data_IF_867073155756
#
_entry.id   IF_867073155756
#
_cell.length_a   1.000
_cell.length_b   1.000
_cell.length_c   1.000
_cell.angle_alpha   90.00
_cell.angle_beta   90.00
_cell.angle_gamma   90.00
#
_symmetry.space_group_name_H-M   'P 1'
#
loop_
_entity.id
_entity.type
_entity.pdbx_description
1 polymer ?
#
# COMPACT_ATOMS: atom_id res chain seq x y z
N UNK A 1 15.27 23.35 -4.54
CA UNK A 1 14.31 24.25 -4.74
C UNK A 1 13.37 24.30 -6.58
N UNK A 2 14.54 24.09 -7.28
CA UNK A 2 13.93 23.91 -8.77
C UNK A 2 13.07 23.21 -9.60
N UNK A 3 12.73 21.89 -8.62
CA UNK A 3 12.34 20.82 -9.38
C UNK A 3 10.94 21.12 -8.36
N UNK A 4 11.09 21.66 -7.05
CA UNK A 4 10.08 21.75 -6.49
C UNK A 4 9.10 23.08 -7.15
N UNK A 5 9.49 23.81 -7.64
CA UNK A 5 8.80 24.63 -8.11
C UNK A 5 8.08 24.27 -9.70
N UNK A 6 8.64 22.87 -10.11
CA UNK A 6 7.94 22.34 -11.52
C UNK A 6 6.52 21.42 -11.13
N UNK A 7 6.19 20.94 -9.65
CA UNK A 7 4.89 20.28 -9.40
C UNK A 7 4.21 20.92 -9.42
N UNK A 8 3.10 20.90 -10.13
CA UNK A 8 1.59 21.37 -10.02
C UNK A 8 0.91 21.16 -8.29
N UNK A 9 1.35 22.19 -7.58
CA UNK A 9 1.22 21.68 -6.54
C UNK A 9 -0.49 21.84 -6.45
N UNK A 10 -1.33 22.47 -7.00
CA UNK A 10 -2.50 22.78 -7.00
C UNK A 10 -3.73 21.84 -7.10
N UNK A 11 -3.01 20.62 -8.40
CA UNK A 11 -3.57 19.53 -8.63
C UNK A 11 -3.04 18.55 -7.24
N UNK A 12 -1.95 18.50 -6.83
CA UNK A 12 -1.89 17.67 -5.82
C UNK A 12 -2.86 18.00 -4.70
N UNK A 13 -2.80 19.29 -4.30
CA UNK A 13 -3.39 19.26 -3.48
C UNK A 13 -5.01 19.23 -3.40
N UNK A 14 -5.41 19.68 -4.80
CA UNK A 14 -6.62 19.10 -4.90
C UNK A 14 -7.35 17.87 -4.70
N UNK A 15 -6.02 17.28 -5.17
CA UNK A 15 -6.18 15.09 -5.25
C UNK A 15 -6.15 14.85 -3.59
N UNK A 16 -5.51 15.75 -2.93
CA UNK A 16 -5.41 15.15 -1.55
C UNK A 16 -6.55 15.56 -0.71
N UNK A 17 -7.33 16.89 -0.82
CA UNK A 17 -8.50 16.82 0.01
C UNK A 17 -9.74 16.15 -1.11
N UNK A 18 -9.55 15.42 -2.43
CA UNK A 18 -10.35 14.75 -2.54
C UNK A 18 -10.45 13.40 -1.91
N UNK A 19 -9.05 12.96 -1.49
CA UNK A 19 -9.35 11.59 -1.15
C UNK A 19 -9.62 11.81 0.74
N UNK A 20 -9.00 13.10 1.20
CA UNK A 20 -9.41 12.88 2.60
C UNK A 20 -11.00 12.89 2.64
N UNK A 21 -11.76 13.63 1.54
CA UNK A 21 -13.39 13.73 1.51
C UNK A 21 -13.60 12.59 1.21
N UNK A 22 -13.24 12.41 0.43
CA UNK A 22 -14.50 10.51 -0.08
C UNK A 22 -13.79 9.66 1.25
N UNK A 23 -12.54 9.46 1.76
CA UNK A 23 -12.26 8.80 3.08
C UNK A 23 -13.68 9.14 3.90
N UNK A 24 -13.69 10.42 4.48
CA UNK A 24 -14.61 10.34 5.65
C UNK A 24 -15.90 9.98 5.29
N UNK A 25 -16.56 10.62 4.17
CA UNK A 25 -17.70 9.88 3.45
C UNK A 25 -17.79 8.49 3.46
N UNK A 26 -16.76 7.99 3.02
CA UNK A 26 -17.04 6.19 2.51
C UNK A 26 -17.22 5.65 3.76
N UNK A 27 -16.70 5.88 5.49
CA UNK A 27 -16.89 5.21 6.16
C UNK A 27 -17.89 5.70 7.31
N UNK A 28 -18.86 6.46 7.12
CA UNK A 28 -20.26 6.79 7.11
C UNK A 28 -21.14 5.71 6.60
N UNK A 29 -20.58 5.21 5.10
CA UNK A 29 -21.89 3.75 5.01
C UNK A 29 -21.13 2.37 5.74
N UNK A 30 -22.12 1.75 5.49
CA UNK A 30 -21.98 0.77 6.01
C UNK A 30 -20.80 -0.59 5.13
N UNK A 31 -20.42 -1.47 6.00
CA UNK A 31 -19.05 -1.83 4.84
C UNK A 31 -19.68 -2.86 3.91
N UNK A 32 -19.81 -2.50 2.93
CA UNK A 32 -20.40 -3.09 1.79
C UNK A 32 -20.18 -4.40 1.21
N UNK A 33 -18.39 -4.11 1.29
CA UNK A 33 -17.40 -5.63 1.08
C UNK A 33 -17.76 -6.50 2.12
N UNK A 34 -18.20 -6.41 3.30
CA UNK A 34 -18.29 -7.40 4.28
C UNK A 34 -20.14 -7.80 4.05
N UNK A 35 -20.59 -7.05 3.64
CA UNK A 35 -22.36 -7.15 3.63
C UNK A 35 -21.99 -8.59 1.92
N UNK A 36 -21.41 -8.32 1.13
CA UNK A 36 -21.45 -8.95 -0.02
C UNK A 36 -20.38 -10.22 0.42
N UNK A 37 -19.52 -10.68 1.29
CA UNK A 37 -18.73 -11.32 2.15
C UNK A 37 -19.70 -12.35 2.84
N UNK A 38 -20.09 -11.65 3.52
CA UNK A 38 -21.51 -12.30 4.59
C UNK A 38 -22.78 -13.02 3.71
N UNK A 39 -23.05 -12.54 2.15
CA UNK A 39 -23.84 -13.57 1.51
C UNK A 39 -23.38 -14.99 1.14
N UNK A 40 -22.25 -14.88 0.98
CA UNK A 40 -21.94 -16.67 0.83
C UNK A 40 -20.55 -17.47 1.99
N UNK A 41 -20.49 -16.52 2.89
CA UNK A 41 -20.00 -17.19 3.81
C UNK A 41 -19.94 -16.22 5.46
N UNK A 42 -19.58 -16.54 6.39
CA UNK A 42 -19.50 -16.35 7.96
C UNK A 42 -18.25 -15.43 7.99
N UNK A 43 -17.32 -15.19 7.12
CA UNK A 43 -16.51 -14.76 7.74
C UNK A 43 -16.63 -13.25 7.87
N UNK A 44 -16.03 -12.65 8.98
CA UNK A 44 -15.84 -11.25 9.52
C UNK A 44 -14.53 -10.84 8.81
N UNK A 45 -14.78 -10.03 8.03
CA UNK A 45 -13.46 -8.83 7.50
C UNK A 45 -12.71 -8.00 8.23
N UNK A 46 -11.38 -8.08 8.21
CA UNK A 46 -10.50 -7.49 9.88
C UNK A 46 -10.92 -5.85 9.29
N UNK A 47 -11.05 -5.45 8.43
CA UNK A 47 -11.85 -4.13 8.53
C UNK A 47 -12.59 -3.78 7.45
N UNK A 48 -13.06 -2.23 7.33
CA UNK A 48 -13.85 -2.03 6.08
C UNK A 48 -13.07 -1.26 5.38
N UNK A 49 -13.43 -2.16 3.88
CA UNK A 49 -12.81 -1.89 2.59
C UNK A 49 -13.57 -0.67 1.98
N UNK A 50 -14.56 -0.14 2.26
CA UNK A 50 -14.87 1.12 1.62
C UNK A 50 -14.00 2.48 0.84
N UNK A 51 -13.04 3.11 2.09
CA UNK A 51 -12.39 3.91 2.33
C UNK A 51 -11.10 3.31 0.79
N UNK A 52 -10.34 1.98 1.14
CA UNK A 52 -9.70 1.65 0.02
C UNK A 52 -10.46 1.97 -1.33
N UNK A 53 -11.32 1.31 -1.81
CA UNK A 53 -12.13 1.33 -2.90
C UNK A 53 -12.06 3.11 -3.11
N UNK A 54 -12.71 3.91 -1.97
CA UNK A 54 -12.99 5.14 -2.44
C UNK A 54 -11.64 5.89 -2.87
N UNK A 55 -10.55 5.64 -2.08
CA UNK A 55 -9.05 6.26 -2.72
C UNK A 55 -8.67 5.78 -4.04
N UNK A 56 -9.54 4.15 -4.44
CA UNK A 56 -8.85 3.83 -5.73
C UNK A 56 -10.01 4.18 -6.84
N UNK A 57 -10.79 5.07 -6.95
CA UNK A 57 -11.63 5.51 -7.60
C UNK A 57 -11.35 6.85 -7.80
N UNK A 58 -10.90 7.41 -6.93
CA UNK A 58 -10.53 8.91 -6.59
C UNK A 58 -9.27 9.09 -8.00
N UNK A 59 -8.48 8.10 -7.01
CA UNK A 59 -6.87 8.16 -8.06
C UNK A 59 -7.39 7.40 -9.57
N UNK A 60 -8.05 6.44 -9.72
CA UNK A 60 -8.48 6.64 -11.27
C UNK A 60 -9.08 7.63 -11.77
N UNK A 61 -10.00 8.40 -11.36
CA UNK A 61 -10.71 9.76 -11.91
C UNK A 61 -9.64 10.11 -12.27
N UNK A 62 -8.13 10.63 -11.16
CA UNK A 62 -7.27 11.63 -11.38
C UNK A 62 -6.50 11.33 -12.25
N UNK A 63 -6.36 10.08 -12.48
CA UNK A 63 -5.15 9.48 -13.66
C UNK A 63 -6.27 10.09 -14.90
N UNK A 64 -7.34 9.60 -15.25
CA UNK A 64 -8.14 9.72 -16.45
C UNK A 64 -8.29 11.16 -16.62
N UNK A 65 -8.76 11.83 -15.97
CA UNK A 65 -9.37 13.72 -16.12
C UNK A 65 -7.98 14.60 -16.37
N UNK A 66 -7.06 14.58 -15.08
CA UNK A 66 -5.98 15.10 -14.99
C UNK A 66 -4.73 14.67 -15.30
N UNK A 67 -4.43 13.99 -15.77
CA UNK A 67 -3.02 13.65 -16.24
C UNK A 67 -2.82 12.74 -17.80
N UNK A 68 -1.99 13.81 -18.45
CA UNK A 68 -1.78 13.72 -20.18
C UNK A 68 -0.93 12.60 -20.12
N UNK A 69 0.21 12.36 -19.53
CA UNK A 69 0.63 11.29 -19.55
C UNK A 69 0.13 9.95 -18.91
N UNK A 70 0.92 9.09 -19.73
CA UNK A 70 0.64 7.86 -19.27
C UNK A 70 1.44 7.05 -18.48
N UNK A 71 0.65 6.62 -16.89
CA UNK A 71 1.57 5.85 -16.04
C UNK A 71 2.63 5.49 -16.43
N UNK A 72 3.97 5.90 -15.86
CA UNK A 72 4.78 5.34 -15.78
C UNK A 72 5.25 3.91 -15.51
N UNK A 73 4.76 3.46 -13.88
CA UNK A 73 4.19 2.39 -13.03
C UNK A 73 3.03 1.84 -13.39
N UNK A 74 3.57 0.26 -13.62
CA UNK A 74 2.51 -0.24 -13.88
C UNK A 74 2.03 -1.49 -12.83
N UNK A 75 1.24 -2.42 -13.35
CA UNK A 75 0.98 -3.46 -12.11
C UNK A 75 2.33 -4.00 -11.83
N UNK A 76 2.56 -4.57 -12.41
CA UNK A 76 3.78 -5.72 -12.55
C UNK A 76 5.13 -5.20 -12.80
N UNK A 77 5.25 -4.03 -13.01
CA UNK A 77 6.90 -2.99 -13.72
C UNK A 77 7.22 -3.54 -14.56
N UNK A 78 8.46 -3.30 -14.53
CA UNK A 78 9.55 -3.87 -15.64
C UNK A 78 10.20 -5.52 -15.38
N UNK A 79 10.21 -5.80 -14.22
CA UNK A 79 10.45 -7.43 -14.19
C UNK A 79 9.32 -7.92 -13.41
N UNK A 80 8.85 -8.52 -14.43
CA UNK A 80 7.49 -9.16 -14.06
C UNK A 80 7.59 -9.90 -12.71
N UNK A 81 8.42 -11.60 -13.45
CA UNK A 81 8.50 -12.50 -12.71
C UNK A 81 9.61 -11.88 -11.11
N UNK A 82 9.94 -11.53 -10.97
CA UNK A 82 10.81 -10.89 -10.02
C UNK A 82 9.67 -9.81 -9.08
N UNK A 83 8.80 -9.25 -9.69
CA UNK A 83 7.53 -8.87 -8.96
C UNK A 83 6.71 -9.58 -8.30
N UNK A 84 6.42 -10.89 -8.82
CA UNK A 84 5.55 -12.13 -8.51
C UNK A 84 6.78 -12.49 -7.14
N UNK A 85 7.33 -12.97 -7.30
CA UNK A 85 8.59 -12.99 -6.12
C UNK A 85 8.04 -12.45 -4.95
N UNK A 86 7.60 -11.41 -4.76
CA UNK A 86 7.18 -10.91 -3.33
C UNK A 86 5.62 -10.94 -2.51
N UNK A 87 4.86 -11.02 -3.72
CA UNK A 87 3.52 -11.46 -3.21
C UNK A 87 3.60 -13.03 -2.66
N UNK A 88 4.51 -13.85 -3.70
CA UNK A 88 4.79 -15.41 -3.27
C UNK A 88 5.58 -15.97 -1.85
N UNK A 89 6.53 -15.14 -1.70
CA UNK A 89 7.28 -14.99 -0.62
C UNK A 89 5.94 -14.87 1.10
N UNK A 90 5.54 -13.69 0.55
CA UNK A 90 4.93 -13.34 1.96
C UNK A 90 3.71 -14.56 1.98
N UNK A 91 2.95 -14.68 1.06
CA UNK A 91 2.19 -15.75 1.17
C UNK A 91 2.27 -17.10 1.34
N UNK A 92 3.35 -17.35 1.09
CA UNK A 92 4.20 -19.14 1.64
C UNK A 92 4.65 -18.79 2.88
N UNK A 93 5.41 -17.57 2.92
CA UNK A 93 5.68 -17.17 4.68
C UNK A 93 4.87 -17.31 6.01
N UNK A 94 3.55 -16.65 5.06
CA UNK A 94 2.63 -16.53 6.39
C UNK A 94 1.80 -17.48 6.65
N UNK A 95 1.58 -18.88 5.76
CA UNK A 95 0.69 -19.93 5.23
C UNK A 95 1.06 -20.67 5.95
N UNK A 96 2.48 -21.01 5.70
CA UNK A 96 4.19 -21.93 6.43
C UNK A 96 3.40 -21.45 8.06
N UNK A 97 3.36 -20.43 8.78
CA UNK A 97 3.47 -19.83 9.70
C UNK A 97 2.03 -19.70 10.55
N UNK A 98 1.16 -19.41 9.86
CA UNK A 98 -0.43 -19.83 10.20
C UNK A 98 -1.06 -18.46 11.38
N UNK A 99 -1.96 -18.12 11.47
CA UNK A 99 -2.96 -17.31 12.03
C UNK A 99 -3.78 -17.85 12.84
N UNK A 100 -4.04 -17.90 14.35
CA UNK A 100 -5.02 -18.31 15.10
C UNK A 100 -6.03 -17.35 14.99
N UNK A 101 -7.53 -17.54 14.70
CA UNK A 101 -8.84 -16.46 14.45
C UNK A 101 -9.65 -17.58 15.14
N UNK A 102 -10.50 -16.97 15.65
CA UNK A 102 -11.82 -16.99 16.45
C UNK A 102 -13.31 -17.53 15.69
N UNK A 103 -12.54 -18.08 14.27
CA UNK A 103 -13.73 -18.41 13.48
C UNK A 103 -13.92 -20.02 13.17
N UNK A 104 -12.70 -20.67 13.89
CA UNK A 104 -12.57 -22.06 13.46
C UNK A 104 -11.78 -22.75 12.36
N UNK A 105 -11.54 -21.62 11.20
CA UNK A 105 -10.78 -21.86 10.05
C UNK A 105 -9.20 -22.56 10.55
N UNK A 106 -8.99 -23.38 9.78
CA UNK A 106 -7.47 -23.97 9.98
C UNK A 106 -6.96 -22.37 10.03
N UNK A 107 -5.35 -22.95 11.06
CA UNK A 107 -4.73 -21.42 11.31
C UNK A 107 -3.78 -21.14 9.78
N UNK A 108 -3.49 -21.89 8.93
CA UNK A 108 -2.45 -21.99 7.51
C UNK A 108 -3.40 -21.21 6.26
N UNK A 109 -4.64 -21.71 6.43
CA UNK A 109 -5.65 -21.11 5.68
C UNK A 109 -6.38 -20.16 6.07
N UNK A 110 -6.46 -19.44 7.25
CA UNK A 110 -6.84 -18.20 7.76
C UNK A 110 -6.06 -17.28 7.25
N UNK A 111 -4.06 -17.47 7.65
CA UNK A 111 -3.10 -16.74 7.13
C UNK A 111 -3.45 -16.56 5.95
N UNK A 112 -3.02 -17.74 4.99
CA UNK A 112 -3.41 -17.09 3.61
C UNK A 112 -4.66 -15.90 3.07
N UNK A 113 -5.61 -16.63 3.93
CA UNK A 113 -7.01 -15.83 3.32
C UNK A 113 -6.92 -14.01 4.08
N UNK A 114 -6.08 -13.89 4.91
CA UNK A 114 -5.92 -13.26 5.91
C UNK A 114 -4.82 -11.99 5.11
N UNK A 115 -3.68 -12.43 4.64
CA UNK A 115 -2.41 -11.91 3.83
C UNK A 115 -3.24 -11.29 2.53
N UNK A 116 -4.11 -12.46 2.03
CA UNK A 116 -4.49 -12.39 0.53
C UNK A 116 -5.42 -10.97 0.10
N UNK A 117 -6.47 -10.94 1.44
CA UNK A 117 -7.32 -9.53 1.44
C UNK A 117 -6.89 -8.38 2.07
N UNK A 118 -5.79 -8.44 2.80
CA UNK A 118 -4.48 -7.50 2.94
C UNK A 118 -3.80 -7.05 2.02
N UNK A 119 -3.47 -7.59 1.18
CA UNK A 119 -2.71 -7.60 0.28
C UNK A 119 -3.27 -6.69 -1.21
N UNK A 120 -4.59 -7.27 -1.66
CA UNK A 120 -5.53 -6.37 -2.34
C UNK A 120 -6.11 -5.07 -1.21
N UNK A 121 -6.39 -4.92 -0.32
CA UNK A 121 -6.27 -3.49 0.18
C UNK A 121 -5.26 -2.74 0.05
N UNK A 122 -4.21 -3.14 0.36
CA UNK A 122 -3.11 -2.77 0.00
C UNK A 122 -2.59 -2.57 -1.09
N UNK A 123 -3.15 -2.72 -2.42
CA UNK A 123 -3.12 -2.35 -3.74
C UNK A 123 -3.76 -1.22 -4.23
N UNK A 124 -4.80 -0.88 -3.44
CA UNK A 124 -5.73 -0.10 -3.65
C UNK A 124 -4.90 1.46 -3.04
N UNK A 125 -4.69 0.99 -1.49
CA UNK A 125 -3.65 2.36 -0.92
C UNK A 125 -2.40 2.55 -2.07
N UNK A 126 -1.78 1.51 -2.32
CA UNK A 126 -0.51 1.54 -3.03
C UNK A 126 -0.76 2.40 -4.52
N UNK A 127 -1.73 1.89 -5.11
CA UNK A 127 -2.44 2.69 -6.40
C UNK A 127 -2.04 4.06 -6.18
N UNK A 128 -2.84 4.80 -5.13
CA UNK A 128 -3.12 6.09 -4.45
C UNK A 128 -1.87 6.38 -4.32
N UNK A 129 -1.31 6.20 -3.12
CA UNK A 129 -0.27 6.79 -2.57
C UNK A 129 1.20 6.43 -3.53
N UNK A 130 1.52 5.38 -4.49
CA UNK A 130 2.81 5.40 -4.47
C UNK A 130 2.67 4.75 -6.48
N UNK A 131 1.35 5.00 -6.54
CA UNK A 131 1.22 5.44 -8.06
C UNK A 131 0.80 6.85 -8.22
N UNK A 132 -0.40 7.07 -8.28
CA UNK A 132 -0.92 8.53 -8.57
C UNK A 132 0.10 9.25 -7.83
N UNK A 133 0.15 9.44 -6.50
CA UNK A 133 0.83 10.49 -5.66
C UNK A 133 2.20 10.86 -6.45
N UNK A 134 2.85 9.57 -6.11
CA UNK A 134 4.59 9.59 -6.50
C UNK A 134 4.66 9.81 -8.00
N UNK A 135 4.48 9.66 -8.68
CA UNK A 135 4.09 10.27 -10.68
C UNK A 135 4.01 11.30 -10.64
N UNK A 136 3.02 11.78 -9.93
CA UNK A 136 2.37 13.74 -9.58
C UNK A 136 3.41 14.45 -9.33
N UNK A 137 4.07 14.07 -8.11
CA UNK A 137 5.22 14.83 -7.83
C UNK A 137 6.79 14.67 -8.59
N UNK A 138 6.49 14.03 -9.54
CA UNK A 138 7.45 14.77 -11.03
C UNK A 138 8.65 14.17 -10.54
N UNK A 139 9.72 15.04 -10.56
CA UNK A 139 11.61 14.74 -10.70
C UNK A 139 12.47 14.84 -9.43
N UNK A 140 11.22 15.04 -8.21
CA UNK A 140 11.90 15.05 -6.91
C UNK A 140 12.67 14.09 -6.20
N UNK A 141 13.30 14.20 -6.01
CA UNK A 141 14.28 12.73 -5.30
C UNK A 141 13.60 12.29 -4.14
N UNK A 142 14.07 10.64 -3.97
CA UNK A 142 13.40 9.78 -3.35
C UNK A 142 12.93 10.18 -1.96
N UNK A 143 13.56 11.06 -0.89
CA UNK A 143 13.54 11.42 0.32
C UNK A 143 12.08 12.66 0.20
N UNK A 144 12.23 13.75 -0.38
CA UNK A 144 11.25 14.36 -0.25
C UNK A 144 9.88 13.92 -0.83
N UNK A 145 9.77 12.80 -1.89
CA UNK A 145 8.61 11.92 -2.22
C UNK A 145 8.20 11.22 -1.29
N UNK A 146 9.37 10.74 -0.43
CA UNK A 146 8.44 9.66 0.19
C UNK A 146 8.19 10.72 1.80
N UNK A 147 8.60 11.87 2.01
CA UNK A 147 8.63 12.67 3.24
C UNK A 147 7.16 13.62 2.74
N UNK A 148 6.46 13.66 1.56
CA UNK A 148 5.69 14.38 1.05
C UNK A 148 4.39 13.07 1.45
N UNK A 149 4.69 12.09 0.88
CA UNK A 149 3.41 10.71 1.00
C UNK A 149 3.28 10.28 1.99
N UNK A 150 4.58 10.14 3.14
CA UNK A 150 4.14 9.62 4.07
C UNK A 150 3.35 10.57 5.51
N UNK A 151 3.60 11.81 5.11
CA UNK A 151 2.58 12.83 5.95
C UNK A 151 1.41 12.36 5.19
N UNK A 152 1.27 12.95 4.13
CA UNK A 152 -0.32 12.66 3.63
C UNK A 152 -0.88 11.55 4.09
N UNK A 153 0.02 10.64 3.70
CA UNK A 153 -0.82 8.92 4.43
C UNK A 153 -1.43 8.87 5.78
N UNK A 154 -0.58 9.18 6.73
CA UNK A 154 -0.21 9.27 8.15
C UNK A 154 -1.36 9.90 8.87
N UNK A 155 -1.86 11.48 7.74
CA UNK A 155 -2.44 12.28 8.39
C UNK A 155 -4.09 11.85 7.32
N UNK A 156 -3.64 10.76 6.56
CA UNK A 156 -5.19 10.35 6.04
C UNK A 156 -5.77 9.43 7.07
N UNK A 157 -4.62 8.40 7.93
CA UNK A 157 -4.93 7.44 8.97
C UNK A 157 -5.77 8.37 9.86
N UNK A 158 -5.50 9.86 10.25
CA UNK A 158 -6.81 10.03 11.17
C UNK A 158 -7.95 10.18 10.62
N UNK A 159 -8.33 10.19 9.88
CA UNK A 159 -9.80 9.60 9.41
C UNK A 159 -10.18 8.34 8.81
N UNK A 160 -9.17 7.29 9.74
CA UNK A 160 -9.60 5.86 9.33
C UNK A 160 -9.70 5.30 11.24
N UNK A 161 -8.68 5.62 12.15
CA UNK A 161 -8.27 4.72 13.22
C UNK A 161 -9.17 5.76 14.15
N UNK A 162 -9.27 4.87 14.96
CA UNK A 162 -10.04 5.60 16.17
C UNK A 162 -9.16 6.42 17.17
N UNK A 163 -8.17 5.88 17.41
CA UNK A 163 -6.77 6.22 18.18
C UNK A 163 -5.73 5.76 17.98
N UNK A 164 -4.54 6.05 18.55
CA UNK A 164 -3.20 5.37 17.82
C UNK A 164 -2.15 5.13 18.95
N UNK A 165 -3.06 4.85 20.13
CA UNK A 165 -2.69 4.22 21.14
C UNK A 165 -1.84 2.99 21.19
N UNK A 166 -1.82 1.82 20.29
CA UNK A 166 -1.23 1.04 19.56
C UNK A 166 0.16 1.34 19.00
N UNK A 167 0.43 2.58 18.67
CA UNK A 167 1.38 3.19 17.84
C UNK A 167 2.36 3.61 19.12
N UNK A 168 1.84 4.28 20.35
CA UNK A 168 2.60 5.09 21.40
C UNK A 168 1.89 6.89 21.07
N UNK A 169 0.62 6.66 20.33
CA UNK A 169 0.64 8.23 20.03
C UNK A 169 0.95 8.42 18.32
N UNK A 170 0.07 9.62 18.17
CA UNK A 170 0.13 9.95 16.73
C UNK A 170 1.14 10.55 16.22
N UNK A 171 2.13 10.89 17.10
CA UNK A 171 3.49 11.77 16.55
C UNK A 171 4.52 10.39 16.08
N UNK A 172 4.46 9.09 17.16
CA UNK A 172 5.30 8.22 16.71
C UNK A 172 4.24 7.28 15.42
N UNK A 173 3.29 6.87 15.15
CA UNK A 173 2.63 6.63 14.27
C UNK A 173 3.03 7.57 12.57
N UNK A 174 2.81 9.21 12.81
CA UNK A 174 3.68 10.09 11.85
C UNK A 174 4.93 9.65 11.87
N UNK A 175 5.84 9.38 12.23
CA UNK A 175 7.50 9.01 12.11
C UNK A 175 7.67 7.81 11.54
N UNK A 176 6.75 6.92 11.58
CA UNK A 176 6.90 5.34 11.11
C UNK A 176 6.33 5.83 9.80
N UNK A 177 5.10 6.37 9.75
CA UNK A 177 4.65 6.35 7.96
C UNK A 177 5.51 7.30 7.22
N UNK A 178 6.11 8.23 7.98
CA UNK A 178 7.34 8.95 6.71
C UNK A 178 8.46 8.07 6.68
N UNK A 179 9.19 7.10 7.86
CA UNK A 179 10.40 6.05 7.21
C UNK A 179 9.68 5.07 6.27
N UNK A 180 8.61 4.62 6.85
CA UNK A 180 8.11 3.54 5.45
C UNK A 180 7.57 3.98 4.30
N UNK A 181 7.25 4.85 3.89
CA UNK A 181 6.89 5.71 3.20
C UNK A 181 8.05 5.94 2.33
N UNK A 182 9.24 6.00 3.07
CA UNK A 182 10.94 6.35 2.23
C UNK A 182 10.93 4.67 1.39
N UNK A 183 10.94 3.92 2.13
CA UNK A 183 11.26 2.91 1.57
C UNK A 183 9.79 2.27 0.25
N UNK A 184 8.85 2.43 0.65
CA UNK A 184 7.78 2.03 -0.32
C UNK A 184 7.85 2.82 -1.37
N UNK A 185 8.09 4.22 -1.70
CA UNK A 185 8.48 5.16 -2.56
C UNK A 185 9.58 4.74 -3.27
N UNK A 186 10.74 3.93 -2.66
CA UNK A 186 12.05 3.73 -3.00
C UNK A 186 12.01 2.26 -3.88
N UNK A 187 11.11 1.39 -3.76
CA UNK A 187 10.47 -0.12 -4.09
C UNK A 187 9.43 0.72 -5.56
N UNK A 188 8.85 1.14 -5.34
CA UNK A 188 8.43 1.69 -6.70
C UNK A 188 8.95 1.89 -7.53
N UNK A 189 9.70 3.55 -7.49
CA UNK A 189 10.37 4.09 -8.28
C UNK A 189 11.20 3.13 -8.79
N UNK A 190 12.50 1.98 -7.88
CA UNK A 190 13.07 0.67 -8.39
C UNK A 190 12.55 -0.29 -9.77
N UNK A 191 11.16 -0.74 -8.88
CA UNK A 191 10.59 -1.90 -9.96
C UNK A 191 9.67 -0.87 -10.45
N UNK A 192 9.19 -0.02 -10.76
CA UNK A 192 8.22 0.42 -11.85
C UNK A 192 6.80 -0.51 -11.80
N UNK A 193 6.56 -1.09 -10.38
CA UNK A 193 5.38 -2.19 -9.76
C UNK A 193 4.92 -1.86 -8.79
N UNK A 194 3.69 -1.81 -8.85
CA UNK A 194 2.46 -1.44 -8.17
C UNK A 194 2.54 -2.67 -7.16
N UNK A 195 2.47 -3.95 -7.63
CA UNK A 195 2.37 -5.26 -6.51
C UNK A 195 3.80 -5.14 -5.53
N UNK A 196 4.57 -4.43 -5.65
CA UNK A 196 5.99 -4.68 -5.04
C UNK A 196 5.60 -3.77 -3.25
N UNK A 197 5.53 -2.49 -3.74
CA UNK A 197 4.90 -1.71 -2.58
C UNK A 197 4.20 -2.52 -1.58
N UNK A 198 3.06 -2.56 -2.32
CA UNK A 198 1.84 -3.41 -2.25
C UNK A 198 1.88 -4.96 -1.35
N UNK A 199 3.23 -5.74 -1.35
CA UNK A 199 3.57 -6.16 -0.59
C UNK A 199 4.49 -5.93 0.59
N UNK A 200 4.92 -5.36 0.26
CA UNK A 200 5.85 -4.26 1.29
C UNK A 200 5.11 -3.81 2.30
N UNK A 201 3.62 -3.39 1.95
CA UNK A 201 2.57 -3.08 3.09
C UNK A 201 2.44 -3.69 3.92
N UNK A 202 1.66 -4.51 3.06
CA UNK A 202 1.42 -6.16 3.38
C UNK A 202 1.83 -6.72 4.46
N UNK A 203 3.61 -6.37 4.89
CA UNK A 203 4.10 -7.49 6.06
C UNK A 203 3.90 -6.64 7.28
N UNK A 204 3.23 -5.51 6.95
CA UNK A 204 3.10 -4.91 8.37
C UNK A 204 1.69 -5.20 9.60
N UNK A 205 1.24 -6.21 8.36
CA UNK A 205 0.24 -7.05 9.09
C UNK A 205 0.23 -7.47 10.38
N UNK A 206 1.65 -8.17 10.60
CA UNK A 206 1.88 -8.53 11.66
C UNK A 206 3.50 -8.07 12.49
N UNK A 207 4.03 -8.25 13.11
CA UNK A 207 5.15 -7.86 13.62
C UNK A 207 5.64 -9.19 14.41
N UNK A 208 6.48 -10.31 13.32
CA UNK A 208 7.12 -11.69 14.33
C UNK A 208 8.18 -11.72 13.18
N UNK A 209 8.61 -13.26 13.70
CA UNK A 209 10.11 -13.23 12.89
C UNK A 209 9.52 -13.58 11.25
N UNK A 210 8.70 -14.04 10.52
CA UNK A 210 8.35 -13.90 9.42
C UNK A 210 8.26 -12.62 8.62
N UNK A 211 7.82 -12.06 9.33
CA UNK A 211 8.12 -10.51 8.55
C UNK A 211 9.57 -9.81 8.75
N UNK A 212 10.38 -10.14 9.80
CA UNK A 212 11.26 -10.22 9.38
C UNK A 212 12.51 -10.71 8.49
N UNK A 213 11.93 -11.79 8.16
CA UNK A 213 12.81 -12.87 7.00
C UNK A 213 12.30 -12.15 6.06
N UNK A 214 11.18 -11.73 5.73
CA UNK A 214 10.37 -11.48 4.70
C UNK A 214 11.23 -10.19 3.88
N UNK A 215 11.49 -9.55 4.88
CA UNK A 215 11.34 -7.92 4.92
C UNK A 215 13.09 -8.19 4.40
N UNK A 216 14.15 -8.75 5.10
CA UNK A 216 15.66 -8.89 4.42
C UNK A 216 15.47 -9.30 3.07
N UNK A 217 14.85 -10.18 3.12
CA UNK A 217 14.53 -10.82 1.37
C UNK A 217 14.36 -10.11 -0.06
N UNK A 218 12.98 -9.21 1.16
CA UNK A 218 12.97 -8.36 0.15
C UNK A 218 13.74 -6.79 0.03
N UNK A 219 14.41 -7.04 0.71
CA UNK A 219 16.06 -5.94 0.46
C UNK A 219 16.53 -6.16 0.02
N UNK A 220 16.90 -7.11 -0.24
CA UNK A 220 17.96 -8.19 -0.99
C UNK A 220 17.65 -8.07 -2.50
N UNK A 221 16.33 -8.44 -2.78
CA UNK A 221 15.67 -8.22 -4.18
C UNK A 221 15.82 -7.11 -4.80
N UNK A 222 15.10 -6.23 -3.60
CA UNK A 222 15.44 -4.55 -4.23
C UNK A 222 16.42 -3.93 -4.75
N UNK A 223 17.68 -4.21 -3.86
CA UNK A 223 18.72 -4.00 -3.76
C UNK A 223 19.90 -4.38 -5.01
N UNK A 224 19.29 -5.46 -5.24
CA UNK A 224 19.93 -6.30 -6.36
C UNK A 224 18.78 -6.42 -7.68
N UNK A 225 18.06 -5.51 -7.53
CA UNK A 225 16.86 -5.73 -8.83
C UNK A 225 17.30 -5.76 -9.97
N UNK A 226 18.73 -4.85 -10.65
CA UNK A 226 19.02 -4.55 -11.65
C UNK A 226 20.16 -5.15 -12.07
N UNK A 227 20.17 -6.43 -10.58
CA UNK A 227 21.27 -7.44 -11.90
C UNK A 227 20.77 -8.24 -12.32
N UNK A 228 20.96 -9.01 -13.32
CA UNK A 228 20.52 -10.35 -13.97
C UNK A 228 20.65 -11.28 -13.43
N UNK A 229 20.03 -12.26 -12.62
CA UNK A 229 20.29 -13.32 -12.09
C UNK A 229 20.18 -14.66 -13.25
N UNK A 230 20.42 -14.35 -14.00
CA UNK A 230 20.66 -15.54 -15.57
C UNK A 230 20.98 -15.19 -16.68
N UNK A 231 22.33 -14.33 -16.73
CA UNK A 231 23.01 -14.65 -18.29
C UNK A 231 23.62 -16.19 -18.22
N UNK A 232 23.13 -17.41 -18.58
CA UNK A 232 23.19 -18.79 -18.65
C UNK A 232 24.00 -18.03 -20.34
#
# INVERSE_FOLDING_TARGET
MKELQKVNWYKIIIFYFSILTITFLSRKLPNLFQIIVTLFTEVQLPWNFNHGFAILIVSILFYKFYTDEKSKISFLGNQKVKALLFPIILFTGYTIYGFKNNQGIDEHIWAFIFCFITFIYNIMEEYTWRGYLIENLGKLNLIIKGLISGIFWAVWHVFIFNDFEQYGGFYLFLIFCIVFSILLTFSVLKTKSLIVPATIHTLLIKTNIVTLICLIVFLIILTTWNKIVLKK
#
